data_IF_196511452678
#
_entry.id   IF_196511452678
#
_cell.length_a   1.000
_cell.length_b   1.000
_cell.length_c   1.000
_cell.angle_alpha   90.00
_cell.angle_beta   90.00
_cell.angle_gamma   90.00
#
_symmetry.space_group_name_H-M   'P 1'
#
loop_
_entity.id
_entity.type
_entity.pdbx_description
1 polymer ?
#
# COMPACT_ATOMS: atom_id res chain seq x y z
N UNK A 1 -2.44 20.77 -15.95
CA UNK A 1 -3.09 19.60 -14.96
C UNK A 1 -4.96 19.34 -14.82
N UNK A 2 -4.69 18.00 -14.58
CA UNK A 2 -5.85 17.85 -15.30
C UNK A 2 -5.82 17.43 -13.55
N UNK A 3 -7.30 16.80 -13.07
CA UNK A 3 -7.66 16.71 -11.50
C UNK A 3 -8.90 15.85 -11.64
N UNK A 4 -9.16 14.92 -11.40
CA UNK A 4 -10.15 13.65 -11.13
C UNK A 4 -10.47 13.57 -9.94
N UNK A 5 -11.73 13.95 -8.94
CA UNK A 5 -11.94 13.72 -7.74
C UNK A 5 -13.18 12.64 -7.75
N UNK A 6 -13.05 11.49 -7.12
CA UNK A 6 -13.71 10.49 -6.56
C UNK A 6 -14.30 10.80 -5.14
N UNK A 7 -15.19 11.77 -4.87
CA UNK A 7 -15.83 12.37 -3.47
C UNK A 7 -16.28 11.36 -2.73
N UNK A 8 -16.42 10.17 -3.31
CA UNK A 8 -17.16 9.07 -2.31
C UNK A 8 -16.82 7.47 -3.16
N UNK A 9 -16.18 6.77 -2.09
CA UNK A 9 -15.44 5.68 -2.56
C UNK A 9 -16.92 4.75 -2.66
N UNK A 10 -16.94 5.19 -0.96
CA UNK A 10 -18.26 3.50 -0.40
C UNK A 10 -19.62 4.69 -0.03
N UNK A 11 -20.21 5.24 -0.50
CA UNK A 11 -21.44 5.86 -0.29
C UNK A 11 -22.37 5.03 0.29
N UNK A 12 -22.52 3.51 0.10
CA UNK A 12 -23.47 3.15 0.93
C UNK A 12 -22.92 3.55 2.62
N UNK A 13 -21.37 3.07 2.70
CA UNK A 13 -20.82 3.44 4.39
C UNK A 13 -21.30 4.74 4.64
N UNK A 14 -21.14 5.78 3.79
CA UNK A 14 -21.49 7.28 4.30
C UNK A 14 -22.97 7.56 4.07
N UNK A 15 -24.04 6.47 3.66
CA UNK A 15 -25.44 6.38 4.03
C UNK A 15 -25.75 6.46 5.04
N UNK A 16 -24.49 4.76 5.88
CA UNK A 16 -24.94 4.00 6.90
C UNK A 16 -24.18 4.50 8.08
N UNK A 17 -22.80 5.27 7.73
CA UNK A 17 -22.19 6.16 8.70
C UNK A 17 -21.58 4.73 9.19
N UNK A 18 -21.16 3.99 8.58
CA UNK A 18 -20.17 2.80 8.61
C UNK A 18 -18.92 2.93 7.90
N UNK A 19 -18.09 1.69 7.79
CA UNK A 19 -16.64 1.62 7.35
C UNK A 19 -16.45 1.30 6.21
N UNK A 20 -17.58 -0.19 5.97
CA UNK A 20 -17.52 -1.44 5.43
C UNK A 20 -18.30 -0.98 4.08
N UNK A 21 -18.35 -1.95 3.27
CA UNK A 21 -19.11 -1.92 2.27
C UNK A 21 -20.27 -2.60 2.67
N UNK A 22 -21.10 -2.47 1.98
CA UNK A 22 -22.63 -3.18 1.71
C UNK A 22 -22.74 -4.78 2.26
N UNK A 23 -21.16 -5.15 1.62
CA UNK A 23 -20.75 -6.70 1.56
C UNK A 23 -20.24 -7.25 2.70
N UNK A 24 -19.73 -6.47 3.60
CA UNK A 24 -18.88 -6.43 4.92
C UNK A 24 -17.22 -6.02 4.79
N UNK A 25 -16.99 -5.93 3.19
CA UNK A 25 -15.58 -6.36 3.27
C UNK A 25 -15.03 -4.66 3.14
N UNK A 26 -13.96 -4.49 3.86
CA UNK A 26 -12.96 -3.25 4.49
C UNK A 26 -12.77 -2.73 2.75
N UNK A 27 -13.53 -1.77 1.87
CA UNK A 27 -13.09 -0.74 0.65
C UNK A 27 -11.42 -0.29 0.45
N UNK A 28 -10.44 -0.22 2.08
CA UNK A 28 -9.52 0.12 1.56
C UNK A 28 -8.80 -1.49 2.25
N UNK A 29 -9.03 -2.93 2.20
CA UNK A 29 -8.22 -3.56 2.18
C UNK A 29 -8.83 -4.86 1.38
N UNK A 30 -9.31 -4.50 -0.01
CA UNK A 30 -9.72 -5.32 -1.07
C UNK A 30 -8.88 -5.41 -2.18
N UNK A 31 -7.20 -4.91 -2.35
CA UNK A 31 -6.74 -4.73 -3.40
C UNK A 31 -5.83 -5.69 -3.78
N UNK A 32 -6.27 -6.66 -3.21
CA UNK A 32 -5.25 -8.03 -3.70
C UNK A 32 -6.64 -9.27 -4.05
N UNK A 33 -7.61 -8.95 -3.40
CA UNK A 33 -8.98 -10.58 -3.46
C UNK A 33 -9.65 -9.23 -5.02
N UNK A 34 -9.70 -8.67 -4.74
CA UNK A 34 -11.17 -7.99 -5.64
C UNK A 34 -12.34 -8.26 -5.31
N UNK A 35 -12.73 -8.58 -4.11
CA UNK A 35 -14.05 -9.72 -3.66
C UNK A 35 -15.17 -8.34 -3.77
N UNK A 36 -15.15 -7.33 -4.12
CA UNK A 36 -16.07 -6.05 -4.18
C UNK A 36 -16.20 -5.27 -5.93
N UNK A 37 -17.41 -5.65 -6.42
CA UNK A 37 -17.20 -5.02 -7.89
C UNK A 37 -16.91 -3.45 -7.53
N UNK A 38 -17.52 -2.59 -6.58
CA UNK A 38 -17.45 -1.29 -6.77
C UNK A 38 -16.10 -1.25 -6.51
N UNK A 39 -14.88 -1.99 -5.71
CA UNK A 39 -13.25 -1.59 -5.76
C UNK A 39 -13.00 -1.79 -6.67
N UNK A 40 -13.07 -3.13 -7.69
CA UNK A 40 -12.91 -3.37 -9.65
C UNK A 40 -12.96 -2.17 -10.63
N UNK A 41 -14.16 -1.58 -10.35
CA UNK A 41 -14.81 -0.45 -10.79
C UNK A 41 -13.72 0.72 -10.43
N UNK A 42 -14.22 1.15 -9.32
CA UNK A 42 -12.68 2.56 -9.20
C UNK A 42 -11.75 2.45 -9.35
N UNK A 43 -10.64 1.08 -9.03
CA UNK A 43 -9.81 0.77 -9.27
C UNK A 43 -9.56 0.88 -10.49
N UNK A 44 -10.35 0.02 -11.64
CA UNK A 44 -10.52 0.69 -12.80
C UNK A 44 -10.25 2.04 -13.55
N UNK A 45 -11.18 2.96 -13.23
CA UNK A 45 -11.57 4.45 -13.47
C UNK A 45 -10.09 4.97 -13.08
N UNK A 46 -9.47 4.42 -11.76
CA UNK A 46 -8.38 5.44 -11.28
C UNK A 46 -7.10 5.16 -12.20
N UNK A 47 -7.09 3.48 -12.71
CA UNK A 47 -5.57 3.12 -13.42
C UNK A 47 -5.99 3.82 -15.09
N UNK A 48 -7.37 3.81 -15.55
CA UNK A 48 -7.46 4.17 -16.84
C UNK A 48 -7.18 6.30 -17.08
N UNK A 49 -7.47 6.57 -15.70
CA UNK A 49 -7.19 7.93 -15.36
C UNK A 49 -5.44 8.18 -15.62
N UNK A 50 -4.57 7.19 -15.22
CA UNK A 50 -3.48 6.78 -14.91
C UNK A 50 -2.37 8.27 -14.85
N UNK A 51 -3.10 8.39 -12.92
CA UNK A 51 -2.92 9.92 -12.45
C UNK A 51 -1.20 9.89 -11.84
N UNK A 52 -0.09 10.89 -11.84
CA UNK A 52 1.09 10.69 -11.30
C UNK A 52 1.18 11.21 -9.85
N UNK A 53 0.19 12.06 -9.50
CA UNK A 53 -0.21 12.69 -8.39
C UNK A 53 -1.46 11.56 -7.81
N UNK A 54 -1.62 10.87 -6.53
CA UNK A 54 -2.82 10.70 -6.07
C UNK A 54 -2.67 10.85 -4.78
N UNK A 55 -4.03 11.19 -4.09
CA UNK A 55 -4.25 11.90 -2.32
C UNK A 55 -5.60 11.04 -2.20
N UNK A 56 -4.78 9.75 -0.89
CA UNK A 56 -6.52 8.95 -0.91
C UNK A 56 -6.82 9.78 0.84
N UNK A 57 -8.11 10.01 0.91
CA UNK A 57 -8.27 11.04 2.31
C UNK A 57 -8.97 9.99 2.98
N UNK A 58 -8.66 10.02 4.21
CA UNK A 58 -9.70 9.31 5.47
C UNK A 58 -9.22 10.04 6.46
N UNK A 59 -10.35 9.54 7.67
CA UNK A 59 -10.11 10.14 9.22
C UNK A 59 -10.15 9.13 9.79
N UNK A 60 -9.00 9.50 11.35
CA UNK A 60 -8.37 8.50 12.09
C UNK A 60 -9.43 8.88 13.31
N UNK A 61 -9.86 7.49 13.83
CA UNK A 61 -10.56 7.28 15.51
C UNK A 61 -10.00 8.34 16.24
N UNK A 62 -10.24 9.79 16.64
CA UNK A 62 -10.03 10.77 17.35
C UNK A 62 -10.85 10.23 18.65
N UNK A 63 -11.72 9.41 19.13
CA UNK A 63 -12.05 8.84 20.17
C UNK A 63 -11.38 7.61 21.02
N UNK A 64 -10.54 7.20 19.99
CA UNK A 64 -9.17 6.05 20.85
C UNK A 64 -8.81 6.53 21.96
N UNK A 65 -8.71 6.39 23.38
CA UNK A 65 -8.01 6.32 24.35
C UNK A 65 -6.45 4.98 24.34
N UNK A 66 -5.50 6.03 24.93
CA UNK A 66 -4.02 5.35 24.52
C UNK A 66 -3.64 5.42 26.20
N UNK A 67 -2.87 4.20 26.22
CA UNK A 67 -2.22 4.10 27.85
C UNK A 67 -2.84 3.16 28.28
N UNK A 68 -2.32 2.33 30.11
CA UNK A 68 -2.86 1.24 30.38
C UNK A 68 -4.38 1.62 30.91
N UNK A 69 -4.63 3.00 31.22
CA UNK A 69 -6.03 3.64 31.88
C UNK A 69 -6.66 4.90 30.74
N UNK A 70 -6.78 4.07 29.81
CA UNK A 70 -7.09 4.96 28.91
C UNK A 70 -7.05 6.57 29.09
N UNK A 71 -5.64 6.96 29.47
CA UNK A 71 -5.61 8.27 29.45
C UNK A 71 -5.29 9.47 29.20
N UNK A 72 -4.82 8.51 27.75
CA UNK A 72 -4.27 9.64 26.24
C UNK A 72 -5.09 9.81 24.99
N UNK A 73 -5.39 11.05 24.54
CA UNK A 73 -6.08 10.72 22.83
C UNK A 73 -4.95 11.63 22.30
N UNK A 74 -5.01 11.17 21.25
CA UNK A 74 -3.87 11.87 20.07
C UNK A 74 -3.95 13.76 20.23
N UNK A 75 -3.13 14.20 20.02
CA UNK A 75 -3.22 15.77 20.07
C UNK A 75 -3.06 16.39 18.69
N UNK A 76 -2.85 15.45 17.55
CA UNK A 76 -2.55 16.11 16.07
C UNK A 76 -4.62 16.07 15.55
N UNK A 77 -4.06 17.14 14.50
CA UNK A 77 -5.36 17.57 13.48
C UNK A 77 -5.26 16.46 12.41
N UNK A 78 -4.38 16.39 11.53
CA UNK A 78 -3.74 15.82 10.64
C UNK A 78 -2.24 14.82 11.01
N UNK A 79 -2.35 13.63 10.11
CA UNK A 79 -1.50 12.80 9.91
C UNK A 79 -1.15 12.87 8.21
N UNK A 80 0.01 12.34 7.59
CA UNK A 80 0.25 12.22 6.15
C UNK A 80 1.42 11.52 6.28
N UNK A 81 1.77 10.90 5.21
CA UNK A 81 2.59 10.35 4.62
C UNK A 81 2.57 9.83 3.34
N UNK A 82 3.62 9.91 2.21
CA UNK A 82 3.99 9.64 1.16
C UNK A 82 3.88 7.94 1.37
N UNK A 83 3.03 7.11 0.02
CA UNK A 83 3.95 5.38 -0.07
C UNK A 83 5.26 5.46 0.30
N UNK A 84 5.77 4.54 0.60
CA UNK A 84 7.33 4.34 1.22
C UNK A 84 7.30 2.61 0.66
N UNK A 85 6.49 1.71 0.22
CA UNK A 85 6.80 0.21 -0.14
C UNK A 85 8.09 0.65 -1.39
N UNK A 86 8.87 -0.03 -0.96
CA UNK A 86 10.44 -0.15 -1.80
C UNK A 86 10.58 -0.64 -3.30
N UNK A 87 9.50 -1.80 -3.28
CA UNK A 87 9.17 -1.94 -5.12
C UNK A 87 8.67 -0.36 -5.55
N UNK A 88 8.45 0.56 -4.81
CA UNK A 88 7.93 1.96 -5.62
C UNK A 88 10.16 2.17 -5.89
N UNK A 89 9.95 2.93 -7.10
CA UNK A 89 11.16 3.73 -7.56
C UNK A 89 11.36 4.74 -6.80
N UNK A 90 13.00 4.60 -6.36
CA UNK A 90 13.55 5.44 -5.12
C UNK A 90 13.17 6.75 -5.61
N UNK A 91 13.19 7.45 -6.62
CA UNK A 91 13.17 8.75 -6.90
C UNK A 91 11.60 9.26 -6.66
N UNK A 92 10.07 8.40 -6.67
CA UNK A 92 9.24 9.02 -6.19
C UNK A 92 9.31 8.83 -4.88
N UNK A 93 9.88 7.82 -4.28
CA UNK A 93 9.66 8.11 -2.79
C UNK A 93 10.39 9.12 -2.07
N UNK A 94 11.55 9.36 -2.42
CA UNK A 94 12.91 10.66 -1.99
C UNK A 94 12.09 11.80 -2.27
N UNK A 95 11.40 12.14 -3.92
CA UNK A 95 11.32 13.34 -4.24
C UNK A 95 9.83 13.62 -3.28
N UNK A 96 8.47 12.87 -2.78
CA UNK A 96 7.95 12.80 -1.68
C UNK A 96 7.66 13.08 -0.87
N UNK A 97 9.33 12.58 -0.20
CA UNK A 97 9.21 12.92 1.26
C UNK A 97 9.93 14.65 1.59
N UNK A 98 10.96 14.24 0.28
CA UNK A 98 12.05 15.67 0.64
C UNK A 98 11.20 17.22 -0.04
N UNK A 99 10.17 16.71 -1.20
CA UNK A 99 9.63 18.07 -1.40
C UNK A 99 7.97 18.64 -1.05
N UNK A 100 6.86 17.11 -0.50
CA UNK A 100 5.77 17.29 -0.61
C UNK A 100 5.32 17.68 0.56
N UNK A 101 6.46 16.41 1.56
CA UNK A 101 6.03 16.51 2.88
C UNK A 101 6.76 18.14 4.00
N UNK A 102 7.64 18.59 3.52
CA UNK A 102 7.52 20.10 4.41
C UNK A 102 6.87 20.77 4.01
N UNK A 103 6.24 20.69 2.80
CA UNK A 103 4.97 21.78 1.96
C UNK A 103 4.09 21.35 2.71
N UNK A 104 3.53 20.11 2.87
CA UNK A 104 2.14 19.92 3.80
C UNK A 104 2.23 20.35 5.50
N UNK A 105 3.43 19.75 5.96
CA UNK A 105 3.62 20.32 7.16
C UNK A 105 3.49 21.90 7.11
N UNK A 106 4.56 22.61 6.52
CA UNK A 106 4.18 24.02 6.59
C UNK A 106 3.47 24.82 6.37
N UNK A 107 2.48 23.97 5.36
CA UNK A 107 0.47 24.35 5.06
C UNK A 107 0.09 24.27 6.21
N UNK A 108 0.21 23.14 7.01
CA UNK A 108 -0.58 23.38 8.58
C UNK A 108 0.43 23.83 9.59
N UNK A 109 1.18 24.00 9.39
CA UNK A 109 2.00 24.82 11.01
C UNK A 109 1.84 26.41 10.39
N UNK A 110 1.17 27.03 9.45
CA UNK A 110 0.78 28.29 8.76
C UNK A 110 -0.89 28.46 9.51
N UNK A 111 -1.52 27.80 9.22
CA UNK A 111 -2.67 27.75 10.19
C UNK A 111 -3.19 27.26 11.72
N UNK A 112 -1.79 26.69 12.60
CA UNK A 112 -1.73 26.23 13.80
C UNK A 112 -2.45 24.87 13.88
N UNK A 113 -2.26 24.31 12.57
CA UNK A 113 -2.93 22.62 12.98
C UNK A 113 -1.41 21.96 13.50
N UNK A 114 -2.25 21.20 14.44
CA UNK A 114 -0.71 20.23 14.34
C UNK A 114 -0.96 18.87 13.76
N UNK A 115 0.12 18.80 13.47
CA UNK A 115 0.46 17.47 12.33
C UNK A 115 1.34 16.19 12.92
N UNK A 116 1.02 15.25 12.22
CA UNK A 116 2.58 14.11 12.66
C UNK A 116 2.24 12.62 11.16
N UNK A 117 3.38 12.56 11.22
CA UNK A 117 3.48 10.91 10.33
C UNK A 117 1.91 10.01 10.63
N UNK A 118 1.54 9.64 9.70
CA UNK A 118 0.74 8.59 9.94
C UNK A 118 1.01 8.04 11.02
N UNK A 119 0.31 7.27 11.37
CA UNK A 119 0.65 6.02 12.82
C UNK A 119 -0.83 4.73 13.09
N UNK A 120 -0.06 4.00 13.22
CA UNK A 120 -0.92 2.66 13.64
C UNK A 120 -0.37 2.14 14.72
N UNK A 121 -0.88 1.64 15.76
CA UNK A 121 -0.47 0.90 16.90
C UNK A 121 -1.42 0.51 17.86
N UNK A 122 -1.03 -0.24 18.91
CA UNK A 122 -1.76 -0.92 19.90
C UNK A 122 -1.83 0.43 21.25
N UNK A 123 -3.18 0.18 21.56
CA UNK A 123 -3.67 1.38 22.32
C UNK A 123 -3.68 0.99 24.37
N UNK A 124 -3.66 -0.05 24.20
CA UNK A 124 -3.07 -0.80 25.36
C UNK A 124 -1.77 -1.42 25.71
N UNK A 125 -0.64 -1.10 25.24
CA UNK A 125 0.34 -1.42 25.47
C UNK A 125 1.40 -0.01 26.63
N UNK A 126 2.41 -0.63 27.43
CA UNK A 126 3.47 0.02 27.64
C UNK A 126 5.07 -0.78 27.80
N UNK A 127 5.67 -0.27 26.58
CA UNK A 127 5.69 1.12 26.29
C UNK A 127 5.28 1.20 25.05
N UNK A 128 4.36 2.49 24.80
CA UNK A 128 3.67 2.86 23.42
C UNK A 128 4.26 2.37 22.30
N UNK A 129 3.93 1.54 21.22
CA UNK A 129 4.37 1.32 20.10
C UNK A 129 3.79 1.68 19.15
N UNK A 130 4.63 2.92 18.22
CA UNK A 130 3.62 3.13 16.77
C UNK A 130 4.89 2.66 15.88
N UNK A 131 3.84 2.51 14.86
CA UNK A 131 4.24 1.95 13.26
C UNK A 131 4.05 3.06 12.33
N UNK A 132 4.61 3.94 11.93
CA UNK A 132 4.83 4.42 10.55
C UNK A 132 3.93 4.00 9.68
N UNK A 133 3.82 3.97 8.76
CA UNK A 133 2.42 3.87 7.36
C UNK A 133 3.12 2.63 6.43
N UNK A 134 2.17 1.84 7.02
CA UNK A 134 2.66 0.29 6.55
C UNK A 134 2.89 0.28 4.94
N UNK A 135 3.75 -1.16 4.29
CA UNK A 135 3.59 -1.27 3.11
C UNK A 135 2.84 -1.76 2.49
N UNK A 136 1.64 -2.44 2.74
CA UNK A 136 1.12 -3.60 2.77
C UNK A 136 0.46 -3.02 1.27
N UNK A 137 0.33 -4.34 0.43
CA UNK A 137 -0.37 -3.85 -1.36
C UNK A 137 -1.68 -4.09 -1.32
N UNK A 138 -2.23 -4.59 0.03
CA UNK A 138 -3.50 -4.40 0.22
C UNK A 138 -4.52 -3.96 0.37
N UNK A 139 -3.18 -2.14 0.37
CA UNK A 139 -4.16 -1.04 0.76
C UNK A 139 -4.44 -0.18 -0.52
N UNK A 140 -5.07 0.87 -0.75
CA UNK A 140 -5.66 0.99 -1.72
C UNK A 140 -4.65 1.82 -2.70
N UNK A 141 -4.11 2.72 -1.54
CA UNK A 141 -3.04 3.45 -1.69
C UNK A 141 -1.52 3.11 -2.03
N UNK A 142 -1.30 2.23 -1.11
CA UNK A 142 0.19 1.40 -1.57
C UNK A 142 -0.05 0.73 -3.24
N UNK A 143 -1.26 -0.16 -3.21
CA UNK A 143 -1.30 -1.08 -4.49
C UNK A 143 -1.48 -0.10 -5.92
N UNK A 144 -1.73 1.08 -5.86
CA UNK A 144 -1.77 2.21 -6.83
C UNK A 144 -0.14 2.65 -6.85
N UNK A 145 -0.03 2.91 -5.81
CA UNK A 145 1.76 3.60 -5.69
C UNK A 145 2.73 2.61 -6.34
N UNK A 146 2.51 0.87 -6.11
CA UNK A 146 3.47 0.17 -6.83
C UNK A 146 3.37 -0.11 -8.09
N UNK A 147 2.41 1.36 -8.81
CA UNK A 147 2.34 1.30 -10.74
C UNK A 147 3.06 2.51 -11.13
N UNK A 148 4.17 3.01 -9.92
CA UNK A 148 4.45 4.02 -9.88
C UNK A 148 4.20 5.01 -10.24
N UNK A 149 3.04 5.81 -9.38
CA UNK A 149 2.35 6.77 -8.78
C UNK A 149 3.24 7.32 -7.36
N UNK A 150 3.20 8.92 -7.48
CA UNK A 150 2.84 9.34 -6.28
C UNK A 150 2.05 9.55 -5.44
N UNK A 151 2.14 8.79 -4.41
CA UNK A 151 0.67 8.55 -3.70
C UNK A 151 0.81 9.35 -2.21
N UNK A 152 -0.39 9.35 -1.96
CA UNK A 152 -0.16 10.14 -0.40
C UNK A 152 -1.33 10.35 0.28
N UNK A 153 -1.50 9.50 1.86
CA UNK A 153 -2.24 9.00 2.40
C UNK A 153 -1.76 10.54 3.26
N UNK A 154 -3.65 10.75 3.74
CA UNK A 154 -4.07 11.98 4.61
C UNK A 154 -5.21 11.78 5.35
N UNK A 155 -4.84 11.30 6.89
CA UNK A 155 -5.60 11.18 7.94
C UNK A 155 -5.98 12.44 8.98
N UNK A 156 -7.32 12.70 8.41
CA UNK A 156 -7.73 13.72 9.63
C UNK A 156 -8.48 13.10 11.12
N UNK A 157 -8.33 14.13 11.66
CA UNK A 157 -9.03 13.90 12.96
C UNK A 157 -10.38 14.26 13.32
N UNK A 158 -11.57 13.03 12.87
CA UNK A 158 -12.74 12.88 12.88
C UNK A 158 -13.62 11.74 13.14
N UNK A 159 -12.97 10.45 13.32
CA UNK A 159 -13.66 9.09 13.77
C UNK A 159 -14.43 9.07 14.85
N UNK A 160 -15.59 9.15 15.09
CA UNK A 160 -16.34 9.61 16.53
C UNK A 160 -16.49 10.97 17.03
N UNK A 161 -16.39 11.39 16.48
CA UNK A 161 -16.47 12.66 16.99
C UNK A 161 -17.63 13.47 16.77
N UNK A 162 -18.76 12.95 15.34
CA UNK A 162 -20.06 13.30 14.71
C UNK A 162 -19.73 14.84 13.75
N UNK A 163 -20.52 16.13 14.86
CA UNK A 163 -20.62 17.23 14.26
C UNK A 163 -19.50 17.91 14.84
N UNK A 164 -18.92 17.50 15.81
CA UNK A 164 -17.97 18.10 16.94
C UNK A 164 -16.48 18.54 15.97
N UNK A 165 -16.19 19.70 16.11
CA UNK A 165 -15.27 20.80 15.77
C UNK A 165 -15.05 20.78 14.44
N UNK A 166 -16.31 20.25 13.75
CA UNK A 166 -16.23 20.03 11.97
C UNK A 166 -15.39 21.01 10.74
N UNK A 167 -15.65 22.64 11.12
CA UNK A 167 -14.65 23.24 10.64
C UNK A 167 -13.51 23.09 10.71
N UNK A 168 -12.77 22.81 12.11
CA UNK A 168 -11.75 22.55 12.15
C UNK A 168 -11.15 21.26 11.97
N UNK A 169 -11.56 20.19 11.39
CA UNK A 169 -11.75 19.28 10.73
C UNK A 169 -11.61 18.93 9.24
N UNK A 170 -12.59 19.69 8.58
CA UNK A 170 -12.47 20.38 7.28
C UNK A 170 -11.46 21.33 7.05
N UNK A 171 -11.18 22.16 7.48
CA UNK A 171 -10.09 22.96 7.10
C UNK A 171 -8.43 22.23 7.10
N UNK A 172 -8.43 20.66 8.02
CA UNK A 172 -7.15 20.11 8.27
C UNK A 172 -7.36 19.20 7.49
N UNK A 173 -7.95 18.57 6.76
CA UNK A 173 -8.47 17.78 5.39
C UNK A 173 -7.56 18.47 4.21
N UNK A 174 -9.05 20.11 4.12
CA UNK A 174 -8.51 20.47 2.91
C UNK A 174 -7.22 20.98 2.98
N UNK A 175 -6.56 21.51 3.78
CA UNK A 175 -5.01 22.35 4.24
C UNK A 175 -4.05 20.98 3.80
N UNK A 176 -4.35 20.23 4.00
CA UNK A 176 -3.31 18.84 3.88
C UNK A 176 -3.54 18.73 2.13
N UNK A 177 -4.40 18.41 1.11
CA UNK A 177 -4.90 18.38 -0.05
C UNK A 177 -4.53 19.52 -0.64
N UNK A 178 -4.86 20.73 -0.65
CA UNK A 178 -4.72 21.62 -1.27
C UNK A 178 -2.64 21.74 -1.19
N UNK A 179 -2.44 21.83 0.37
CA UNK A 179 -0.86 21.63 -0.33
C UNK A 179 -0.26 20.52 -1.16
N UNK A 180 -0.86 19.42 -0.92
CA UNK A 180 -0.40 18.65 -2.38
C UNK A 180 -0.72 19.11 -3.73
N UNK A 181 -1.59 19.55 -3.82
CA UNK A 181 -2.31 19.87 -5.13
C UNK A 181 -1.47 20.68 -5.49
N UNK A 182 -1.56 22.22 -4.73
CA UNK A 182 -0.71 23.31 -4.83
C UNK A 182 0.53 22.67 -5.10
N UNK A 183 1.45 21.94 -4.51
CA UNK A 183 2.87 21.72 -4.66
C UNK A 183 2.83 21.20 -5.83
N UNK A 184 2.18 20.14 -6.32
CA UNK A 184 2.19 19.48 -7.93
C UNK A 184 1.98 20.39 -9.04
N UNK A 185 1.21 21.22 -8.70
CA UNK A 185 1.23 22.32 -9.57
C UNK A 185 2.00 23.52 -10.02
N UNK A 186 2.54 23.53 -8.51
CA UNK A 186 3.71 24.78 -8.73
C UNK A 186 4.87 23.94 -9.46
N UNK A 187 5.25 22.68 -8.92
CA UNK A 187 6.30 21.71 -9.83
C UNK A 187 5.70 20.48 -10.53
N UNK A 188 5.19 20.93 -11.62
CA UNK A 188 4.15 20.60 -12.76
C UNK A 188 5.11 19.49 -13.58
N UNK A 189 6.01 20.35 -14.19
CA UNK A 189 7.49 19.46 -14.78
C UNK A 189 8.12 18.70 -14.11
N UNK A 190 8.89 18.96 -12.89
CA UNK A 190 9.53 18.53 -12.07
C UNK A 190 8.70 16.85 -11.54
N UNK A 191 7.34 17.37 -11.36
CA UNK A 191 6.78 15.72 -10.91
C UNK A 191 6.52 15.05 -11.88
N UNK A 192 6.36 15.75 -13.59
CA UNK A 192 6.07 14.84 -14.44
C UNK A 192 7.55 14.39 -14.55
N UNK A 193 8.72 15.01 -14.94
CA UNK A 193 9.86 14.60 -14.88
C UNK A 193 10.59 13.12 -13.94
N UNK A 194 9.66 13.78 -12.89
CA UNK A 194 10.46 12.29 -11.83
C UNK A 194 10.06 11.49 -11.63
N UNK A 195 8.38 10.87 -12.13
CA UNK A 195 7.16 10.47 -12.29
C UNK A 195 8.02 9.82 -13.35
N UNK A 196 8.09 9.90 -14.88
CA UNK A 196 8.00 9.54 -15.85
C UNK A 196 9.48 8.93 -16.47
N UNK A 197 10.20 10.24 -15.64
CA UNK A 197 11.63 9.53 -15.73
C UNK A 197 12.31 8.26 -14.73
N UNK A 198 11.39 8.15 -13.36
CA UNK A 198 11.03 7.39 -12.87
C UNK A 198 10.38 5.46 -13.30
N UNK A 199 9.39 5.99 -13.90
CA UNK A 199 8.68 4.81 -14.94
C UNK A 199 9.85 4.54 -16.26
N UNK A 200 10.58 4.81 -16.58
CA UNK A 200 11.34 4.50 -17.66
C UNK A 200 12.90 3.81 -16.89
N UNK A 201 13.23 4.22 -16.11
CA UNK A 201 14.05 3.96 -15.15
C UNK A 201 13.81 2.09 -14.66
N UNK A 202 12.75 2.69 -13.84
CA UNK A 202 12.14 1.13 -13.51
C UNK A 202 11.98 0.21 -14.53
N UNK A 203 11.64 0.91 -15.82
CA UNK A 203 11.33 -0.58 -17.00
C UNK A 203 12.69 -0.96 -17.35
N UNK A 204 13.63 -0.34 -17.58
CA UNK A 204 14.98 -0.58 -18.03
C UNK A 204 15.77 -1.58 -16.92
N UNK A 205 15.48 -0.84 -15.88
CA UNK A 205 16.08 -1.69 -14.39
C UNK A 205 16.17 -3.07 -13.96
N UNK A 206 17.37 -3.62 -13.57
CA UNK A 206 17.41 -4.59 -13.09
C UNK A 206 17.49 -4.81 -11.79
N UNK A 207 16.81 -3.79 -10.66
CA UNK A 207 17.24 -3.54 -9.36
C UNK A 207 16.30 -5.06 -8.90
N UNK A 208 16.68 -5.32 -7.73
CA UNK A 208 16.43 -6.63 -7.10
C UNK A 208 14.56 -6.68 -6.58
N UNK A 209 13.97 -7.34 -6.62
CA UNK A 209 12.55 -7.48 -6.01
C UNK A 209 12.66 -7.42 -4.32
N UNK A 210 11.41 -6.33 -3.84
CA UNK A 210 11.52 -6.60 -2.30
C UNK A 210 10.38 -7.23 -1.84
N UNK A 211 10.65 -8.33 -1.92
CA UNK A 211 9.47 -9.53 -1.46
C UNK A 211 8.92 -9.44 0.03
N UNK A 212 9.98 -9.07 1.55
CA UNK A 212 9.92 -8.81 2.77
C UNK A 212 10.38 -7.59 3.11
N UNK A 213 9.68 -6.91 3.94
CA UNK A 213 10.87 -5.32 4.70
C UNK A 213 10.21 -5.55 5.92
N UNK A 214 11.32 -4.94 6.59
CA UNK A 214 10.73 -4.23 7.83
C UNK A 214 11.04 -3.10 8.67
N UNK A 215 10.30 -2.39 9.30
CA UNK A 215 10.39 -0.97 10.06
C UNK A 215 11.90 -1.00 11.04
N UNK A 216 12.38 0.10 11.09
CA UNK A 216 13.76 0.24 12.21
C UNK A 216 13.00 1.08 13.70
N UNK A 217 13.03 0.24 14.64
CA UNK A 217 12.99 0.77 16.05
C UNK A 217 13.94 1.87 16.38
N UNK A 218 12.93 2.73 16.70
CA UNK A 218 13.74 4.36 16.81
C UNK A 218 12.78 4.95 18.53
N UNK A 219 13.39 5.64 19.44
CA UNK A 219 12.71 6.14 20.39
C UNK A 219 12.64 7.95 20.22
N UNK A 220 11.41 8.15 20.52
CA UNK A 220 10.70 9.93 20.64
C UNK A 220 9.52 9.78 21.25
N UNK A 221 9.36 10.97 21.41
CA UNK A 221 8.33 11.81 22.47
C UNK A 221 7.04 11.75 21.28
N UNK A 222 5.96 11.18 21.33
CA UNK A 222 4.62 11.82 20.63
C UNK A 222 3.48 12.62 21.68
N UNK A 223 2.99 13.44 20.90
CA UNK A 223 1.76 14.70 21.75
C UNK A 223 0.62 13.67 21.86
N UNK A 224 0.29 13.81 23.24
CA UNK A 224 -0.90 13.31 23.99
C UNK A 224 -1.61 14.70 24.06
N UNK A 225 -3.22 14.44 24.34
CA UNK A 225 -3.64 15.30 25.36
C UNK A 225 -3.77 14.38 26.60
N UNK A 226 -3.36 14.72 27.69
CA UNK A 226 -4.14 13.79 28.71
C UNK A 226 -5.55 14.10 29.50
N UNK A 227 -6.44 13.22 28.97
CA UNK A 227 -7.82 13.32 29.20
C UNK A 227 -8.52 13.86 30.73
N UNK A 228 -7.92 13.14 31.66
CA UNK A 228 -8.08 13.89 33.22
C UNK A 228 -7.82 15.14 33.18
N UNK A 229 -7.37 16.19 32.69
CA UNK A 229 -6.18 17.53 32.91
C UNK A 229 -6.53 18.04 31.45
N UNK A 230 -6.58 17.50 30.79
CA UNK A 230 -6.82 18.58 28.94
C UNK A 230 -5.51 18.79 28.56
N UNK A 231 -4.75 18.77 29.23
CA UNK A 231 -3.35 19.44 29.22
C UNK A 231 -2.69 18.75 27.65
N UNK A 232 -1.83 19.01 26.87
CA UNK A 232 -0.55 18.87 26.19
C UNK A 232 0.17 18.10 27.18
N UNK A 233 0.96 16.31 26.45
CA UNK A 233 1.86 15.71 27.20
C UNK A 233 2.66 15.16 26.32
N UNK A 234 3.80 14.83 26.62
CA UNK A 234 4.39 14.45 25.44
C UNK A 234 5.30 12.84 26.12
N UNK A 235 4.43 12.17 25.45
CA UNK A 235 4.69 10.71 26.04
C UNK A 235 5.76 10.25 24.90
N UNK A 236 6.65 9.30 25.64
CA UNK A 236 8.25 8.35 25.42
C UNK A 236 7.27 7.53 25.07
N UNK A 237 7.56 6.78 23.37
CA UNK A 237 7.08 5.83 22.23
C UNK A 237 8.04 5.14 22.02
N UNK A 238 8.12 3.51 21.28
CA UNK A 238 9.23 3.01 20.43
C UNK A 238 8.37 3.49 19.38
N UNK A 239 8.91 3.77 18.13
CA UNK A 239 8.31 4.65 17.11
C UNK A 239 9.39 3.99 15.51
N UNK A 240 8.49 2.42 15.46
CA UNK A 240 8.50 1.43 14.34
C UNK A 240 8.53 2.16 12.89
N UNK A 241 9.68 3.55 12.60
CA UNK A 241 9.80 4.25 11.29
C UNK A 241 9.71 3.33 10.01
N UNK A 242 8.97 3.97 8.96
CA UNK A 242 9.13 3.36 7.37
C UNK A 242 9.91 4.40 6.71
N UNK A 243 10.88 5.26 7.39
CA UNK A 243 11.91 6.25 6.47
C UNK A 243 13.15 6.18 7.15
N UNK A 244 13.59 5.19 6.73
CA UNK A 244 13.51 4.81 5.52
C UNK A 244 13.03 3.29 5.98
N UNK A 245 12.10 2.30 5.38
CA UNK A 245 11.87 1.43 5.19
C UNK A 245 13.07 0.52 4.86
N UNK A 246 13.14 -0.98 5.61
CA UNK A 246 14.62 -1.52 5.91
C UNK A 246 13.62 -3.34 4.52
N UNK A 247 14.65 -3.52 3.55
CA UNK A 247 14.40 -4.87 2.70
C UNK A 247 14.98 -6.19 3.99
N UNK A 248 14.06 -7.11 3.92
CA UNK A 248 14.13 -8.10 4.68
C UNK A 248 15.18 -9.37 3.56
N UNK A 249 13.86 -9.55 2.69
CA UNK A 249 14.13 -10.54 1.41
C UNK A 249 13.88 -10.13 -0.01
N UNK A 250 15.39 -10.20 -0.41
CA UNK A 250 15.01 -9.50 -1.98
C UNK A 250 15.08 -11.06 -2.73
N UNK A 251 15.09 -10.89 -4.27
CA UNK A 251 15.57 -11.71 -5.37
C UNK A 251 15.82 -10.87 -6.41
N UNK A 252 16.39 -11.83 -7.20
CA UNK A 252 16.95 -11.30 -8.15
C UNK A 252 15.25 -10.76 -9.07
N UNK A 253 15.32 -9.54 -9.89
CA UNK A 253 14.25 -9.92 -10.90
C UNK A 253 14.41 -10.46 -12.21
N UNK A 254 13.19 -11.23 -12.64
CA UNK A 254 13.29 -12.09 -13.50
C UNK A 254 12.57 -10.67 -14.88
N UNK A 255 12.82 -11.76 -15.78
CA UNK A 255 12.46 -10.69 -17.59
C UNK A 255 11.21 -10.85 -17.41
N UNK A 256 10.43 -12.08 -16.72
CA UNK A 256 9.24 -12.32 -16.80
C UNK A 256 9.04 -13.35 -15.81
N UNK A 257 7.28 -13.32 -15.34
CA UNK A 257 6.25 -14.09 -14.81
C UNK A 257 5.53 -15.06 -15.27
N UNK A 258 5.58 -16.45 -15.61
CA UNK A 258 5.10 -17.43 -16.02
C UNK A 258 4.20 -18.45 -15.25
N UNK A 259 2.55 -18.48 -15.93
CA UNK A 259 2.04 -19.02 -15.25
C UNK A 259 0.75 -19.60 -16.22
N UNK A 260 0.21 -20.60 -16.00
CA UNK A 260 -0.79 -21.59 -16.76
C UNK A 260 -2.38 -20.61 -16.78
N UNK A 261 -3.04 -21.09 -18.05
CA UNK A 261 -3.97 -20.13 -18.28
C UNK A 261 -4.95 -20.50 -17.35
N UNK A 262 -5.12 -21.74 -16.57
CA UNK A 262 -6.08 -22.27 -15.79
C UNK A 262 -6.39 -20.72 -14.55
N UNK A 263 -5.41 -20.35 -14.14
CA UNK A 263 -5.19 -19.09 -13.40
C UNK A 263 -5.76 -17.86 -13.62
N UNK A 264 -6.92 -17.68 -15.05
CA UNK A 264 -7.23 -16.75 -15.48
C UNK A 264 -7.16 -15.71 -14.43
N UNK A 265 -8.08 -16.01 -13.38
CA UNK A 265 -8.52 -14.90 -11.97
C UNK A 265 -7.05 -14.37 -11.60
N UNK A 266 -6.25 -14.81 -11.23
CA UNK A 266 -4.59 -14.36 -10.93
C UNK A 266 -3.90 -13.13 -12.20
N UNK A 267 -4.47 -13.87 -13.17
CA UNK A 267 -4.47 -12.68 -14.39
C UNK A 267 -5.83 -11.57 -14.52
N UNK A 268 -6.71 -11.78 -14.21
CA UNK A 268 -7.46 -10.89 -14.20
C UNK A 268 -7.46 -9.85 -13.45
N UNK A 269 -6.86 -10.05 -11.98
CA UNK A 269 -6.48 -9.14 -10.49
C UNK A 269 -5.33 -8.40 -10.72
N UNK A 270 -4.53 -9.05 -11.55
CA UNK A 270 -3.20 -8.42 -12.16
C UNK A 270 -3.72 -6.70 -12.77
N UNK A 271 -4.72 -7.55 -14.11
CA UNK A 271 -5.09 -6.43 -15.11
C UNK A 271 -5.91 -5.20 -14.76
N UNK A 272 -6.79 -5.78 -12.98
CA UNK A 272 -6.77 -4.40 -12.47
C UNK A 272 -6.66 -3.37 -12.29
N UNK A 273 -4.63 -3.68 -11.50
CA UNK A 273 -3.99 -2.28 -10.73
C UNK A 273 -2.70 -2.04 -12.17
N UNK A 274 -3.68 -2.56 -13.14
CA UNK A 274 -2.82 -1.71 -14.33
C UNK A 274 -1.38 -3.00 -14.73
N UNK A 275 -1.42 -4.12 -14.89
CA UNK A 275 -0.52 -5.11 -14.85
C UNK A 275 -0.65 -5.57 -16.37
N UNK A 276 0.01 -4.95 -17.47
CA UNK A 276 0.00 -5.75 -18.71
C UNK A 276 0.29 -7.37 -18.31
N UNK A 277 -0.38 -8.29 -18.65
CA UNK A 277 -0.63 -9.41 -18.64
C UNK A 277 -0.99 -9.71 -20.08
N UNK A 278 -0.13 -10.44 -20.87
CA UNK A 278 -0.19 -11.02 -22.04
C UNK A 278 -0.10 -12.45 -22.06
N UNK A 279 -0.82 -13.14 -23.32
CA UNK A 279 -0.91 -14.44 -23.57
C UNK A 279 0.06 -15.36 -24.75
N UNK A 280 1.11 -16.03 -24.39
CA UNK A 280 1.93 -16.67 -24.70
C UNK A 280 1.12 -17.16 -26.40
N UNK A 281 1.63 -17.06 -27.37
CA UNK A 281 1.32 -17.46 -28.66
C UNK A 281 1.45 -19.20 -29.20
N UNK A 282 2.68 -19.22 -28.87
CA UNK A 282 3.37 -20.45 -28.98
C UNK A 282 3.37 -21.39 -27.52
N UNK A 283 3.87 -22.53 -27.71
CA UNK A 283 4.74 -23.09 -26.68
C UNK A 283 5.85 -22.32 -25.58
N UNK A 284 5.96 -22.20 -24.79
CA UNK A 284 7.13 -21.78 -23.81
C UNK A 284 7.72 -23.08 -23.54
N UNK A 285 9.17 -23.22 -23.83
CA UNK A 285 10.14 -24.14 -23.35
C UNK A 285 11.30 -23.08 -23.27
N UNK A 286 11.83 -23.54 -21.62
CA UNK A 286 12.73 -22.90 -20.68
C UNK A 286 13.51 -22.99 -19.53
N UNK A 287 14.87 -22.94 -18.99
CA UNK A 287 14.73 -22.69 -17.73
C UNK A 287 14.37 -21.52 -16.86
N UNK A 288 13.64 -22.11 -15.72
CA UNK A 288 13.00 -21.26 -14.86
C UNK A 288 13.17 -21.35 -13.60
N UNK A 289 12.95 -20.51 -13.01
CA UNK A 289 13.15 -20.41 -11.24
C UNK A 289 11.55 -21.13 -10.69
N UNK A 290 11.57 -22.17 -10.06
CA UNK A 290 9.97 -22.55 -9.65
C UNK A 290 10.58 -22.46 -7.98
N UNK A 291 9.20 -22.57 -7.25
CA UNK A 291 9.30 -22.07 -5.95
C UNK A 291 8.64 -23.37 -5.35
N UNK A 292 9.17 -24.08 -4.48
CA UNK A 292 8.73 -25.58 -3.70
C UNK A 292 8.17 -25.04 -2.26
N UNK A 293 7.07 -25.31 -2.04
CA UNK A 293 6.72 -24.92 -0.44
C UNK A 293 7.34 -25.75 0.69
N UNK A 294 8.10 -24.91 1.24
CA UNK A 294 8.57 -25.99 2.55
C UNK A 294 7.79 -25.77 3.59
N UNK A 295 6.71 -24.99 3.96
CA UNK A 295 6.04 -24.42 5.22
C UNK A 295 5.26 -23.69 4.78
N UNK A 296 4.09 -24.16 5.50
CA UNK A 296 2.87 -22.94 5.66
C UNK A 296 2.16 -22.51 7.20
N UNK A 297 1.91 -21.52 7.65
CA UNK A 297 1.18 -21.28 8.49
C UNK A 297 0.42 -20.10 8.73
N UNK A 298 -1.10 -21.10 9.10
CA UNK A 298 -2.10 -20.06 8.92
C UNK A 298 -2.24 -19.19 10.29
N UNK A 299 -3.08 -17.99 9.32
CA UNK A 299 -3.46 -17.03 10.46
C UNK A 299 -4.52 -17.40 11.45
N UNK A 300 -4.58 -17.16 12.76
CA UNK A 300 -5.70 -17.70 13.69
C UNK A 300 -7.18 -17.34 13.50
N UNK A 301 -7.36 -16.27 12.77
CA UNK A 301 -8.11 -15.10 12.18
C UNK A 301 -8.21 -15.28 10.90
N UNK A 302 -9.36 -14.95 10.20
CA UNK A 302 -10.04 -14.43 9.33
C UNK A 302 -9.71 -13.32 8.92
N UNK A 303 -9.19 -12.96 7.77
CA UNK A 303 -8.82 -11.60 7.13
C UNK A 303 -9.74 -11.39 5.97
N UNK A 304 -10.76 -10.44 5.92
CA UNK A 304 -11.31 -10.30 4.55
C UNK A 304 -12.28 -11.34 3.94
N UNK A 305 -12.72 -12.40 4.61
CA UNK A 305 -13.05 -13.29 4.43
C UNK A 305 -12.21 -14.48 4.08
N UNK A 306 -11.02 -14.43 4.32
CA UNK A 306 -9.75 -15.65 4.02
C UNK A 306 -9.17 -15.49 5.26
N UNK A 307 -8.87 -16.76 5.46
CA UNK A 307 -7.72 -17.37 6.26
C UNK A 307 -6.44 -17.40 5.35
N UNK A 308 -5.31 -15.94 6.19
CA UNK A 308 -4.23 -16.00 5.40
C UNK A 308 -3.32 -16.84 5.29
N UNK A 309 -2.13 -17.10 4.44
CA UNK A 309 -0.91 -18.47 4.42
C UNK A 309 0.18 -17.43 4.62
N UNK A 310 1.22 -17.90 5.80
CA UNK A 310 2.49 -17.75 5.84
C UNK A 310 2.90 -18.38 5.28
N UNK A 311 4.11 -18.51 3.80
CA UNK A 311 3.95 -19.37 2.97
C UNK A 311 6.17 -19.44 3.10
N UNK A 312 6.72 -19.88 3.32
CA UNK A 312 8.43 -20.54 3.40
C UNK A 312 8.36 -21.24 1.89
N UNK A 313 9.19 -20.54 1.30
CA UNK A 313 9.73 -21.67 -0.33
C UNK A 313 11.42 -21.49 -0.30
N UNK A 314 11.74 -23.21 -0.66
CA UNK A 314 13.24 -23.23 -1.85
C UNK A 314 12.76 -22.68 -3.11
N UNK A 315 13.89 -22.31 -3.71
CA UNK A 315 14.23 -21.88 -5.19
C UNK A 315 14.86 -23.26 -5.87
N UNK A 316 13.73 -23.88 -6.94
CA UNK A 316 14.45 -24.66 -7.87
C UNK A 316 14.38 -24.44 -9.16
N UNK A 317 15.79 -24.57 -10.02
CA UNK A 317 15.80 -24.47 -11.18
C UNK A 317 15.41 -25.42 -12.53
N UNK A 318 14.84 -25.18 -13.33
CA UNK A 318 14.30 -26.22 -14.00
C UNK A 318 14.03 -26.17 -15.25
N UNK A 319 14.10 -27.03 -15.97
CA UNK A 319 13.11 -26.93 -17.70
C UNK A 319 12.15 -26.94 -17.23
N UNK A 320 10.82 -26.43 -17.99
CA UNK A 320 9.02 -26.28 -18.18
C UNK A 320 8.97 -26.23 -19.56
N UNK A 321 7.89 -26.70 -19.45
CA UNK A 321 6.91 -26.54 -20.79
C UNK A 321 5.71 -25.90 -20.43
N UNK A 322 5.09 -25.13 -20.86
CA UNK A 322 4.19 -23.69 -21.35
C UNK A 322 3.15 -23.87 -21.93
N UNK A 323 2.10 -23.99 -22.32
CA UNK A 323 1.28 -24.15 -23.48
C UNK A 323 1.02 -23.05 -24.19
N UNK A 324 0.92 -22.89 -25.11
CA UNK A 324 0.00 -21.37 -25.87
C UNK A 324 -1.58 -21.04 -24.93
N UNK A 325 -1.32 -19.86 -25.23
CA UNK A 325 -2.20 -19.25 -24.19
C UNK A 325 -2.29 -19.07 -22.77
N UNK A 326 -1.12 -19.39 -21.74
CA UNK A 326 -0.40 -19.17 -21.22
C UNK A 326 -0.07 -17.67 -20.52
N UNK A 327 -0.17 -17.64 -19.40
CA UNK A 327 0.01 -15.79 -18.77
C UNK A 327 1.73 -15.52 -19.03
N UNK A 328 1.82 -14.28 -19.91
CA UNK A 328 3.15 -13.79 -19.11
C UNK A 328 3.03 -12.50 -18.73
N UNK A 329 3.74 -12.10 -18.01
CA UNK A 329 3.68 -11.05 -17.21
C UNK A 329 5.10 -10.39 -17.07
N UNK A 330 5.73 -9.69 -18.31
CA UNK A 330 7.04 -9.08 -18.49
C UNK A 330 7.08 -8.18 -17.09
N UNK A 331 8.37 -8.51 -16.67
CA UNK A 331 8.85 -7.05 -15.62
C UNK A 331 9.25 -6.31 -15.72
N UNK A 332 9.63 -5.49 -17.19
CA UNK A 332 9.65 -4.62 -17.91
C UNK A 332 8.17 -3.73 -18.03
N UNK A 333 7.83 -3.35 -17.18
CA UNK A 333 6.58 -2.28 -17.33
C UNK A 333 6.57 -1.70 -15.81
N UNK A 334 5.51 -0.56 -16.06
CA UNK A 334 5.61 0.58 -14.92
C UNK A 334 5.06 0.02 -13.68
N UNK A 335 3.71 -0.99 -13.79
CA UNK A 335 2.78 -2.00 -12.52
C UNK A 335 3.62 -2.65 -12.14
N UNK A 336 4.85 -3.26 -12.99
CA UNK A 336 5.78 -4.44 -12.37
C UNK A 336 6.12 -4.55 -10.45
N UNK A 337 5.75 -3.52 -9.95
CA UNK A 337 5.73 -3.23 -8.74
C UNK A 337 4.75 -4.38 -7.55
N UNK A 338 3.85 -4.37 -8.59
CA UNK A 338 2.72 -4.84 -8.23
C UNK A 338 2.76 -6.14 -7.89
N UNK A 339 3.13 -6.72 -9.50
CA UNK A 339 2.94 -8.21 -9.76
C UNK A 339 4.24 -8.64 -8.60
N UNK A 340 5.05 -7.67 -8.56
CA UNK A 340 6.36 -8.67 -7.42
C UNK A 340 5.69 -9.18 -6.07
N UNK A 341 4.93 -8.05 -5.61
CA UNK A 341 4.09 -8.27 -4.59
C UNK A 341 3.17 -9.65 -4.47
N UNK A 342 2.92 -9.31 -5.66
CA UNK A 342 1.53 -10.84 -5.71
C UNK A 342 1.68 -11.89 -6.14
N UNK A 343 3.21 -12.14 -7.04
CA UNK A 343 3.59 -13.32 -7.73
C UNK A 343 4.33 -13.87 -6.60
N UNK A 344 5.03 -13.00 -5.64
CA UNK A 344 6.10 -13.38 -4.93
C UNK A 344 6.22 -14.54 -3.60
N UNK A 345 5.51 -15.88 -4.00
CA UNK A 345 4.65 -16.68 -2.63
C UNK A 345 5.21 -16.22 -0.85
N UNK A 346 6.25 -15.70 -0.60
CA UNK A 346 6.86 -15.54 0.08
C UNK A 346 6.17 -13.99 0.86
N UNK A 347 5.58 -12.92 0.21
CA UNK A 347 5.46 -11.72 0.13
C UNK A 347 3.73 -11.77 0.85
N UNK A 348 4.16 -10.93 2.31
CA UNK A 348 2.38 -10.82 2.83
C UNK A 348 1.40 -10.49 2.39
N UNK A 349 1.60 -10.14 0.81
CA UNK A 349 0.33 -9.85 0.00
C UNK A 349 0.39 -10.38 -1.19
N UNK A 350 0.80 -11.82 -1.05
CA UNK A 350 1.03 -13.03 -2.54
C UNK A 350 -0.10 -13.54 -2.91
N UNK A 351 -0.55 -13.84 -3.96
CA UNK A 351 -1.44 -14.48 -4.39
C UNK A 351 -1.35 -16.05 -3.16
N UNK A 352 -0.23 -16.69 -2.83
CA UNK A 352 0.07 -17.51 -2.31
C UNK A 352 -0.88 -17.37 -0.49
N UNK A 353 -0.20 -16.41 -0.07
CA UNK A 353 -1.01 -15.91 0.95
C UNK A 353 -2.50 -15.51 1.24
N UNK A 354 -3.14 -15.32 0.25
CA UNK A 354 -4.58 -14.63 -0.25
C UNK A 354 -5.50 -15.92 -0.36
N UNK A 355 -5.14 -17.23 -0.80
CA UNK A 355 -5.20 -18.56 -1.11
C UNK A 355 -5.95 -18.31 -2.39
N UNK A 356 -5.00 -17.48 -3.54
CA UNK A 356 -5.90 -17.05 -5.43
C UNK A 356 -5.33 -18.18 -5.75
N UNK A 357 -3.62 -18.62 -5.33
CA UNK A 357 -3.00 -19.62 -5.73
C UNK A 357 -3.00 -20.43 -4.80
N UNK A 358 -3.53 -21.02 -4.45
CA UNK A 358 -3.34 -22.44 -3.34
C UNK A 358 -2.54 -23.25 -3.10
N UNK A 359 -2.01 -23.63 -2.08
CA UNK A 359 -0.84 -24.17 -2.24
C UNK A 359 -0.97 -24.87 -0.46
N UNK A 360 -0.32 -26.19 -0.71
CA UNK A 360 0.64 -26.95 0.36
C UNK A 360 1.52 -27.71 0.50
N UNK A 361 2.40 -27.54 1.79
CA UNK A 361 3.16 -28.30 2.03
C UNK A 361 3.71 -29.37 0.78
N UNK A 362 5.04 -29.28 0.22
CA UNK A 362 5.49 -30.26 -0.82
C UNK A 362 4.94 -29.45 -2.32
N UNK A 363 4.35 -28.68 -2.36
CA UNK A 363 3.48 -28.36 -4.00
C UNK A 363 4.61 -27.50 -4.55
N UNK A 364 4.51 -27.38 -5.53
CA UNK A 364 5.62 -26.56 -6.56
C UNK A 364 4.13 -25.42 -6.83
N UNK A 365 4.93 -23.91 -6.44
CA UNK A 365 3.99 -22.97 -6.37
C UNK A 365 3.78 -22.37 -8.23
N UNK A 366 2.65 -22.48 -8.94
CA UNK A 366 2.32 -22.63 -9.89
C UNK A 366 2.48 -20.91 -11.06
N UNK A 367 3.63 -20.59 -10.46
CA UNK A 367 4.13 -19.26 -11.24
C UNK A 367 5.36 -19.19 -11.05
N UNK A 368 5.87 -19.02 -12.21
CA UNK A 368 6.99 -19.57 -12.72
C UNK A 368 8.47 -18.04 -12.98
N UNK A 369 9.36 -18.10 -12.66
CA UNK A 369 10.54 -16.57 -12.52
C UNK A 369 11.46 -16.87 -13.77
N UNK A 370 11.00 -16.45 -15.01
CA UNK A 370 11.88 -16.84 -16.23
C UNK A 370 13.05 -15.45 -16.19
N UNK A 371 14.22 -16.43 -15.81
CA UNK A 371 15.54 -15.46 -15.64
C UNK A 371 15.80 -14.76 -17.66
N UNK A 372 16.54 -13.93 -17.52
CA UNK A 372 16.86 -12.93 -18.82
C UNK A 372 19.14 -13.91 -18.75
#
# INVERSE_FOLDING_TARGET
>A
MDIMILPRYNPDGVAYFQRFLATGYDPNRDHIRFASQQTREVKALIVDFSPHVMVDAHEYSANRAYGLKDQWAQAVDGQFDPMKNLNIHKDIREYSEEVFVPRIAGAMDKLNLRWSPYITGNAREEPLVFTQLDTQARAGDVSLALTQVMVFLTETRGIGLGSQHFQRRVASGLTMIEAIVQTAADKAEEVYEVVEGARQKFIDGVDEVVVTDSFQPTNRTWDFIDLPTGKLVEIPIQFLSSTPVKSNLTRSRPEAYIFPQAWKEAADRLRLNGVIVENIRSEFRGEVEAYNVTSIELASTVYQGTVLNKVTTDILKKEITMPAGSFWVSTRQAAAGYAFTVLEPENIDSYATFNILPVNVGDEYPVYRVLG
#
